data_IF_470889642131
#
_entry.id   IF_470889642131
#
_cell.length_a   1.000
_cell.length_b   1.000
_cell.length_c   1.000
_cell.angle_alpha   90.00
_cell.angle_beta   90.00
_cell.angle_gamma   90.00
#
_symmetry.space_group_name_H-M   'P 1'
#
loop_
_entity.id
_entity.type
_entity.pdbx_description
1 polymer ?
#
# COMPACT_ATOMS: atom_id res chain seq x y z
N UNK A 1 19.71 -39.91 29.81
CA UNK A 1 18.87 -39.70 28.75
C UNK A 1 17.50 -39.01 28.82
N UNK A 2 16.44 -39.99 29.22
CA UNK A 2 15.21 -39.50 29.61
C UNK A 2 14.98 -38.76 30.69
N UNK A 3 15.62 -38.57 31.75
CA UNK A 3 15.63 -37.33 32.54
C UNK A 3 16.14 -36.36 32.06
N UNK A 4 17.20 -35.83 31.39
CA UNK A 4 17.67 -35.25 30.77
C UNK A 4 16.36 -34.09 29.56
N UNK A 5 15.65 -34.95 28.92
CA UNK A 5 14.32 -34.82 28.15
C UNK A 5 13.09 -34.09 28.88
N UNK A 6 12.97 -34.79 30.23
CA UNK A 6 12.40 -34.31 31.18
C UNK A 6 12.51 -33.46 31.30
N UNK A 7 13.36 -32.80 31.98
CA UNK A 7 14.03 -31.32 32.63
C UNK A 7 14.16 -30.24 31.45
N UNK A 8 14.44 -30.62 30.22
CA UNK A 8 13.94 -29.30 29.27
C UNK A 8 12.82 -29.38 28.99
N UNK A 9 11.67 -29.83 28.88
CA UNK A 9 10.43 -30.20 28.70
C UNK A 9 9.53 -29.02 29.89
N UNK A 10 10.22 -29.27 31.30
CA UNK A 10 9.73 -28.59 32.19
C UNK A 10 10.15 -27.25 32.24
N UNK A 11 11.60 -26.90 31.67
CA UNK A 11 12.40 -25.80 31.40
C UNK A 11 11.38 -25.11 30.25
N UNK A 12 10.93 -25.54 29.29
CA UNK A 12 10.57 -24.85 28.39
C UNK A 12 9.41 -24.48 28.67
N UNK A 13 8.22 -25.29 29.45
CA UNK A 13 6.88 -25.07 29.95
C UNK A 13 7.12 -23.54 31.04
N UNK A 14 7.94 -23.80 32.27
CA UNK A 14 8.05 -22.71 32.64
C UNK A 14 8.62 -21.48 32.04
N UNK A 15 9.40 -21.28 30.95
CA UNK A 15 10.11 -19.99 30.28
C UNK A 15 8.30 -19.80 29.83
N UNK A 16 7.22 -20.89 28.84
CA UNK A 16 6.53 -20.34 28.13
C UNK A 16 5.66 -19.35 29.13
N UNK A 17 5.15 -19.78 30.58
CA UNK A 17 4.49 -19.32 31.69
C UNK A 17 4.96 -18.15 32.00
N UNK A 18 6.07 -17.80 32.37
CA UNK A 18 7.14 -16.75 32.53
C UNK A 18 7.00 -15.09 31.24
N UNK A 19 6.60 -15.61 29.75
CA UNK A 19 6.41 -14.87 28.70
C UNK A 19 4.84 -14.36 28.82
N UNK A 20 4.25 -14.80 29.45
CA UNK A 20 2.76 -14.57 29.19
C UNK A 20 2.03 -13.97 30.42
N UNK A 21 3.40 -12.78 30.76
CA UNK A 21 2.88 -11.74 31.97
C UNK A 21 1.59 -10.35 31.00
N UNK A 22 0.94 -10.46 30.19
CA UNK A 22 -0.09 -9.87 29.45
C UNK A 22 -0.10 -8.61 29.99
N UNK A 23 0.94 -7.35 29.90
CA UNK A 23 0.72 -6.32 30.38
C UNK A 23 -0.75 -5.38 29.97
N UNK A 24 -0.97 -4.98 30.66
CA UNK A 24 -2.16 -4.13 30.65
C UNK A 24 -2.90 -3.60 29.10
N UNK A 25 -3.05 -3.82 27.90
CA UNK A 25 -2.64 -3.04 27.01
C UNK A 25 -3.81 -2.31 26.86
N UNK A 26 -4.87 -1.88 27.66
CA UNK A 26 -5.88 -0.89 27.65
C UNK A 26 -5.62 0.45 28.10
N UNK A 27 -4.50 0.39 29.02
CA UNK A 27 -4.04 1.64 29.38
C UNK A 27 -3.24 2.58 28.16
N UNK A 28 -2.60 1.81 27.08
CA UNK A 28 -1.82 2.15 26.57
C UNK A 28 -3.07 2.39 24.94
N UNK A 29 -4.15 1.73 25.03
CA UNK A 29 -5.26 1.97 23.70
C UNK A 29 -6.12 3.27 24.47
N UNK A 30 -5.77 3.49 25.23
CA UNK A 30 -6.72 4.72 26.17
C UNK A 30 -5.25 6.00 26.29
N UNK A 31 -3.94 5.64 26.42
CA UNK A 31 -3.41 7.16 26.37
C UNK A 31 -3.76 7.54 24.28
N UNK A 32 -3.33 6.43 24.07
CA UNK A 32 -2.95 6.87 22.08
C UNK A 32 -4.67 7.72 21.65
N UNK A 33 -5.54 7.36 22.49
CA UNK A 33 -7.05 7.76 21.61
C UNK A 33 -7.13 9.41 21.87
N UNK A 34 -7.02 9.25 23.79
CA UNK A 34 -6.23 11.01 24.30
C UNK A 34 -5.66 11.68 23.36
N UNK A 35 -4.08 11.02 23.29
CA UNK A 35 -3.25 11.83 22.17
C UNK A 35 -3.90 11.68 20.86
N UNK A 36 -4.25 10.73 20.04
CA UNK A 36 -5.11 10.93 18.63
C UNK A 36 -6.31 12.14 18.84
N UNK A 37 -6.68 12.80 19.75
CA UNK A 37 -8.21 13.25 20.00
C UNK A 37 -7.33 14.99 20.39
N UNK A 38 -6.21 15.05 21.18
CA UNK A 38 -5.35 16.13 21.36
C UNK A 38 -4.90 16.79 19.87
N UNK A 39 -4.12 15.61 19.10
CA UNK A 39 -4.07 16.15 17.72
C UNK A 39 -4.84 16.29 17.03
N UNK A 40 -6.13 15.86 17.13
CA UNK A 40 -7.52 16.72 16.44
C UNK A 40 -7.74 17.94 17.06
N UNK A 41 -7.71 18.23 18.05
CA UNK A 41 -8.17 19.25 18.66
C UNK A 41 -7.01 20.70 18.07
N UNK A 42 -5.71 20.41 18.03
CA UNK A 42 -4.84 21.25 17.50
C UNK A 42 -4.64 21.36 16.23
N UNK A 43 -5.06 20.42 15.34
CA UNK A 43 -5.34 20.43 13.76
C UNK A 43 -6.17 21.46 13.61
N UNK A 44 -7.38 20.99 14.60
CA UNK A 44 -9.03 22.22 14.20
C UNK A 44 -8.42 23.69 14.86
N UNK A 45 -7.60 24.28 15.36
CA UNK A 45 -7.25 25.39 15.39
C UNK A 45 -6.59 26.10 14.33
N UNK A 46 -5.68 25.20 13.22
CA UNK A 46 -4.97 25.32 12.46
C UNK A 46 -5.97 25.45 11.19
N UNK A 47 -6.76 24.27 10.62
CA UNK A 47 -7.80 24.15 9.90
C UNK A 47 -8.47 23.32 9.85
N UNK A 48 -9.76 23.58 9.45
CA UNK A 48 -10.87 22.62 10.02
C UNK A 48 -10.85 21.41 8.78
N UNK A 49 -10.10 21.60 7.71
CA UNK A 49 -9.63 20.58 7.06
C UNK A 49 -8.82 19.63 7.09
N UNK A 50 -8.14 19.90 8.09
CA UNK A 50 -6.86 18.79 8.85
C UNK A 50 -7.20 17.99 9.64
N UNK A 51 -8.49 18.21 10.62
CA UNK A 51 -9.40 17.39 10.80
C UNK A 51 -9.71 16.04 10.05
N UNK A 52 -10.21 16.29 8.88
CA UNK A 52 -11.33 15.36 8.24
C UNK A 52 -9.95 14.32 7.53
N UNK A 53 -8.82 14.97 7.52
CA UNK A 53 -7.20 14.28 6.98
C UNK A 53 -7.34 13.46 8.12
N UNK A 54 -7.09 13.89 9.31
CA UNK A 54 -6.63 13.20 10.16
C UNK A 54 -7.33 12.08 10.41
N UNK A 55 -8.67 12.10 10.51
CA UNK A 55 -9.56 10.88 10.65
C UNK A 55 -9.64 10.14 9.55
N UNK A 56 -9.71 10.56 8.26
CA UNK A 56 -9.33 9.56 7.15
C UNK A 56 -7.80 8.70 7.15
N UNK A 57 -7.08 9.44 7.71
CA UNK A 57 -5.64 9.00 8.24
C UNK A 57 -5.46 7.71 9.17
N UNK A 58 -6.22 8.09 10.00
CA UNK A 58 -6.50 6.56 11.08
C UNK A 58 -7.40 5.50 10.43
N UNK A 59 -9.06 5.92 10.03
CA UNK A 59 -9.17 5.10 9.67
C UNK A 59 -8.50 4.06 8.64
N UNK A 60 -8.24 4.69 7.49
CA UNK A 60 -6.86 3.61 6.21
C UNK A 60 -6.09 2.96 7.16
N UNK A 61 -5.50 3.77 8.00
CA UNK A 61 -4.34 2.87 8.65
C UNK A 61 -4.93 1.73 9.75
N UNK A 62 -5.86 1.90 10.27
CA UNK A 62 -6.80 0.66 10.94
C UNK A 62 -7.56 -0.36 10.18
N UNK A 63 -7.63 -0.03 8.43
CA UNK A 63 -8.17 -0.51 7.55
C UNK A 63 -6.88 -1.62 7.17
N UNK A 64 -5.73 -1.06 6.74
CA UNK A 64 -4.29 -1.43 6.61
C UNK A 64 -3.75 -2.58 7.55
N UNK A 65 -3.80 -1.90 8.81
CA UNK A 65 -3.77 -3.43 9.76
C UNK A 65 -4.44 -4.49 9.51
N UNK A 66 -5.59 -3.94 9.79
CA UNK A 66 -6.43 -5.62 9.43
C UNK A 66 -6.54 -6.37 8.76
N UNK A 67 -6.30 -5.53 7.26
CA UNK A 67 -6.47 -6.03 6.15
C UNK A 67 -5.09 -6.98 5.70
N UNK A 68 -3.75 -6.50 6.36
CA UNK A 68 -2.63 -6.85 6.50
C UNK A 68 -2.06 -6.48 4.67
N UNK A 69 -2.25 -5.56 4.48
CA UNK A 69 -1.76 -5.23 3.18
C UNK A 69 -1.11 -5.00 2.80
N UNK A 70 -0.36 -6.29 1.89
CA UNK A 70 1.00 -5.85 1.87
C UNK A 70 0.89 -6.32 -0.55
N UNK A 71 1.32 -5.16 -0.97
CA UNK A 71 1.38 -5.20 -2.37
C UNK A 71 2.59 -6.28 -3.10
N UNK A 72 3.75 -6.23 -2.63
CA UNK A 72 4.51 -7.59 -2.54
C UNK A 72 3.92 -8.63 -2.34
N UNK A 73 3.26 -8.87 -1.23
CA UNK A 73 2.74 -10.25 -0.60
C UNK A 73 1.63 -10.76 -1.85
N UNK A 74 0.84 -9.55 -2.49
CA UNK A 74 -0.40 -10.23 -3.49
C UNK A 74 0.27 -10.53 -4.62
N UNK A 75 1.53 -10.26 -5.26
CA UNK A 75 2.00 -10.42 -6.33
C UNK A 75 3.06 -11.65 -6.08
N UNK A 76 3.29 -11.97 -4.64
CA UNK A 76 4.30 -13.59 -4.47
C UNK A 76 3.60 -14.51 -3.98
N UNK A 77 2.34 -14.26 -3.42
CA UNK A 77 1.85 -15.43 -2.79
C UNK A 77 0.78 -16.25 -3.84
N UNK A 78 0.44 -15.94 -4.80
CA UNK A 78 -0.30 -16.59 -5.78
C UNK A 78 0.56 -17.75 -6.33
N UNK A 79 2.26 -17.16 -6.90
CA UNK A 79 3.64 -17.60 -7.41
C UNK A 79 3.65 -18.88 -6.42
N UNK A 80 3.54 -18.52 -4.97
CA UNK A 80 4.50 -19.11 -4.20
C UNK A 80 3.44 -20.63 -3.40
N UNK A 81 2.59 -19.82 -2.77
CA UNK A 81 1.57 -20.56 -1.73
C UNK A 81 0.03 -20.50 -2.99
N UNK A 82 0.31 -20.65 -4.04
CA UNK A 82 -1.18 -20.11 -5.27
C UNK A 82 -2.35 -19.93 -3.80
N UNK A 83 -2.10 -19.41 -3.27
CA UNK A 83 -3.04 -17.90 -2.46
C UNK A 83 -3.23 -16.51 -3.04
N UNK A 84 -4.64 -16.47 -3.96
CA UNK A 84 -5.04 -15.71 -4.43
C UNK A 84 -6.34 -14.77 -3.70
N UNK A 85 -5.81 -14.51 -2.35
CA UNK A 85 -6.65 -14.24 -1.95
C UNK A 85 -6.43 -12.36 -1.94
N UNK A 86 -5.35 -12.57 -1.48
CA UNK A 86 -4.57 -10.63 -1.07
C UNK A 86 -4.67 -10.01 -2.84
N UNK A 87 -4.25 -10.93 -3.94
CA UNK A 87 -4.52 -10.38 -5.33
C UNK A 87 -5.50 -9.62 -5.61
N UNK A 88 -6.30 -10.70 -5.35
CA UNK A 88 -7.78 -10.31 -5.47
C UNK A 88 -8.49 -8.79 -4.67
N UNK A 89 -8.18 -8.76 -3.42
CA UNK A 89 -8.32 -7.93 -2.63
C UNK A 89 -7.55 -6.70 -3.65
N UNK A 90 -6.97 -6.69 -3.75
CA UNK A 90 -6.04 -5.37 -4.46
C UNK A 90 -6.50 -5.18 -5.96
N UNK A 91 -7.35 -6.20 -6.92
CA UNK A 91 -7.59 -5.78 -7.77
C UNK A 91 -9.17 -5.04 -7.63
N UNK A 92 -9.77 -5.47 -6.73
CA UNK A 92 -11.45 -5.22 -6.27
C UNK A 92 -10.93 -3.71 -5.48
N UNK A 93 -9.98 -3.33 -4.72
CA UNK A 93 -9.40 -2.21 -4.88
C UNK A 93 -8.81 -1.07 -5.89
N UNK A 94 -8.33 -1.49 -7.09
CA UNK A 94 -8.34 -0.91 -7.77
C UNK A 94 -9.70 -0.38 -8.93
N UNK A 95 -10.19 -1.24 -8.99
CA UNK A 95 -11.88 -1.38 -9.83
C UNK A 95 -12.45 0.38 -8.69
N UNK A 96 -12.99 0.06 -7.40
CA UNK A 96 -13.39 1.07 -6.90
C UNK A 96 -12.95 2.26 -6.98
N UNK A 97 -11.39 2.10 -6.89
CA UNK A 97 -10.57 3.45 -7.69
C UNK A 97 -10.39 4.29 -8.41
N UNK A 98 -10.47 3.18 -9.15
CA UNK A 98 -11.24 3.65 -10.80
C UNK A 98 -12.20 4.16 -11.62
N UNK A 99 -13.24 3.45 -10.50
CA UNK A 99 -14.54 4.08 -10.73
C UNK A 99 -14.75 5.95 -9.88
N UNK A 100 -13.95 5.78 -8.68
CA UNK A 100 -14.61 7.14 -7.96
C UNK A 100 -13.12 8.16 -8.72
N UNK A 101 -12.26 7.76 -9.14
CA UNK A 101 -11.32 9.21 -9.88
C UNK A 101 -11.53 9.37 -11.44
N UNK A 102 -13.09 7.89 -12.34
CA UNK A 102 -13.25 8.10 -13.07
C UNK A 102 -14.37 9.36 -13.38
N UNK A 103 -15.25 9.01 -12.24
CA UNK A 103 -16.64 10.02 -11.88
C UNK A 103 -15.69 11.48 -11.42
N UNK A 104 -14.83 11.63 -10.69
CA UNK A 104 -14.12 13.02 -10.75
C UNK A 104 -13.42 13.66 -11.77
N UNK A 105 -12.69 13.09 -12.39
CA UNK A 105 -12.61 13.01 -14.01
C UNK A 105 -13.06 13.48 -14.86
N UNK A 106 -14.31 12.62 -15.06
CA UNK A 106 -15.83 12.72 -15.87
C UNK A 106 -16.63 14.15 -15.47
N UNK A 107 -16.50 14.96 -13.90
CA UNK A 107 -17.06 16.15 -14.01
C UNK A 107 -16.17 17.03 -14.29
N UNK A 108 -14.76 16.80 -14.01
CA UNK A 108 -13.84 17.90 -14.63
C UNK A 108 -13.72 18.31 -15.87
N UNK A 109 -13.33 17.46 -16.63
CA UNK A 109 -13.35 17.08 -17.77
C UNK A 109 -14.74 18.00 -19.05
N UNK A 110 -15.89 17.75 -17.84
CA UNK A 110 -17.38 18.30 -18.52
C UNK A 110 -16.74 19.69 -18.79
N UNK A 111 -16.20 20.93 -17.77
CA UNK A 111 -17.15 22.44 -17.62
C UNK A 111 -15.53 23.13 -18.13
N UNK A 112 -14.32 22.37 -18.07
CA UNK A 112 -12.90 22.95 -18.50
C UNK A 112 -12.30 22.35 -19.86
N UNK A 113 -11.57 23.16 -20.60
CA UNK A 113 -10.36 22.76 -21.46
C UNK A 113 -9.72 21.90 -20.53
N UNK A 114 -9.37 20.86 -21.63
CA UNK A 114 -8.19 20.06 -20.81
C UNK A 114 -6.70 20.68 -20.33
N UNK A 115 -6.57 21.25 -19.44
CA UNK A 115 -5.53 21.73 -19.27
C UNK A 115 -4.69 20.44 -18.14
N UNK A 116 -3.42 19.63 -18.59
CA UNK A 116 -2.88 18.83 -17.88
C UNK A 116 -2.66 19.08 -16.82
N UNK A 117 -2.52 20.32 -16.43
CA UNK A 117 -1.86 20.93 -14.75
C UNK A 117 -2.99 20.89 -13.74
N UNK A 118 -4.37 20.78 -14.53
CA UNK A 118 -5.31 20.76 -13.85
C UNK A 118 -6.28 19.41 -13.52
N UNK A 119 -5.74 18.42 -13.81
CA UNK A 119 -6.75 16.81 -14.20
C UNK A 119 -6.19 16.82 -12.56
N UNK A 120 -7.53 16.12 -12.07
CA UNK A 120 -6.84 15.67 -10.57
C UNK A 120 -6.55 14.30 -10.82
N UNK A 121 -5.03 14.20 -10.52
CA UNK A 121 -4.33 12.69 -10.93
C UNK A 121 -3.07 13.16 -11.77
N UNK A 122 -2.33 13.53 -11.19
CA UNK A 122 -0.97 13.88 -11.84
C UNK A 122 -0.49 12.61 -13.21
N UNK A 123 -0.55 13.63 -14.16
CA UNK A 123 -0.72 12.98 -15.81
C UNK A 123 1.14 13.09 -15.93
N UNK A 124 1.49 11.71 -15.25
CA UNK A 124 2.90 11.91 -15.91
C UNK A 124 3.67 11.15 -17.11
N UNK A 125 4.80 11.65 -17.58
CA UNK A 125 5.42 11.55 -18.84
C UNK A 125 5.30 9.77 -18.75
N UNK A 126 4.98 9.49 -20.16
CA UNK A 126 5.06 7.85 -19.89
C UNK A 126 6.45 7.54 -20.69
N UNK A 127 7.59 6.43 -20.48
CA UNK A 127 8.71 6.38 -20.85
C UNK A 127 9.91 5.58 -19.72
N UNK A 128 10.99 4.91 -20.69
CA UNK A 128 11.48 4.06 -20.29
C UNK A 128 12.21 4.21 -18.91
N UNK A 129 12.06 5.41 -18.30
CA UNK A 129 12.37 5.59 -17.21
C UNK A 129 11.29 5.46 -16.02
N UNK A 130 10.22 4.91 -16.26
CA UNK A 130 9.45 4.23 -15.65
C UNK A 130 9.49 3.02 -15.52
N UNK A 131 10.05 2.32 -16.40
CA UNK A 131 10.33 0.55 -16.22
C UNK A 131 11.78 0.15 -15.72
N UNK A 132 12.86 1.07 -15.93
CA UNK A 132 14.42 0.97 -14.97
C UNK A 132 13.60 1.68 -13.19
N UNK A 133 12.74 2.43 -13.07
CA UNK A 133 12.48 3.13 -11.34
C UNK A 133 11.60 2.46 -11.21
N UNK A 134 10.88 1.43 -11.88
CA UNK A 134 9.56 0.03 -11.31
C UNK A 134 10.76 -0.78 -10.95
N UNK A 135 11.56 -1.05 -11.64
CA UNK A 135 12.76 -2.50 -11.65
C UNK A 135 13.57 -1.88 -10.38
N UNK A 136 14.14 -1.41 -10.06
CA UNK A 136 14.93 -0.89 -9.26
C UNK A 136 14.11 -0.93 -7.79
N UNK A 137 12.80 -0.28 -7.71
CA UNK A 137 12.17 -0.56 -6.93
C UNK A 137 11.72 -1.95 -6.26
N UNK A 138 11.42 -2.60 -7.49
CA UNK A 138 11.25 -4.10 -6.77
C UNK A 138 12.31 -4.63 -6.58
N UNK A 139 13.54 -4.40 -6.78
CA UNK A 139 14.67 -4.74 -5.69
C UNK A 139 15.01 -4.60 -4.59
N UNK A 140 14.37 -3.06 -4.61
CA UNK A 140 14.50 -3.12 -2.99
C UNK A 140 13.13 -3.06 -1.93
N UNK A 141 12.03 -3.24 -2.79
CA UNK A 141 10.90 -3.83 -2.32
C UNK A 141 11.95 -5.07 -1.83
N UNK A 142 12.62 -6.06 -2.33
CA UNK A 142 12.81 -7.65 -1.79
C UNK A 142 13.55 -7.56 -1.07
N UNK A 143 14.91 -6.41 -0.86
CA UNK A 143 15.61 -6.54 0.00
C UNK A 143 15.18 -5.55 1.41
N UNK A 144 14.06 -4.78 1.33
CA UNK A 144 13.13 -4.11 2.66
C UNK A 144 12.54 -5.73 3.04
N UNK A 145 12.27 -6.38 2.79
CA UNK A 145 11.37 -7.37 2.77
C UNK A 145 9.76 -7.23 3.50
N UNK A 146 9.15 -6.21 2.49
CA UNK A 146 7.99 -5.48 2.37
C UNK A 146 7.99 -4.49 1.65
N UNK A 147 7.02 -3.99 1.09
CA UNK A 147 6.49 -2.36 0.40
C UNK A 147 6.59 -1.33 1.50
N UNK A 148 6.38 -0.12 1.04
CA UNK A 148 5.85 0.87 2.08
C UNK A 148 4.71 1.27 2.83
N UNK A 149 3.89 0.60 2.59
CA UNK A 149 2.56 -0.09 3.52
C UNK A 149 3.21 -0.65 4.06
N UNK A 150 3.22 -2.00 3.74
CA UNK A 150 3.89 -2.66 5.02
C UNK A 150 4.60 -2.85 6.16
N UNK A 151 5.53 -1.86 5.58
CA UNK A 151 6.95 -1.09 6.68
C UNK A 151 6.32 -0.29 7.59
N UNK A 152 5.09 0.53 7.64
CA UNK A 152 4.24 1.62 8.17
C UNK A 152 3.24 0.67 8.93
N UNK A 153 2.98 0.05 8.39
CA UNK A 153 2.00 -1.36 9.20
C UNK A 153 2.99 -1.51 10.53
N UNK A 154 3.92 -2.29 9.95
CA UNK A 154 4.60 -3.51 11.13
C UNK A 154 5.33 -2.06 12.08
N UNK A 155 5.60 -1.06 11.54
CA UNK A 155 6.02 -0.34 12.57
C UNK A 155 5.22 0.27 13.87
N UNK A 156 3.82 0.33 13.25
CA UNK A 156 2.59 0.58 13.98
C UNK A 156 2.12 -0.56 14.51
N UNK A 157 2.61 -1.91 14.27
CA UNK A 157 2.35 -2.83 15.47
C UNK A 157 3.42 -3.26 16.46
N UNK A 158 4.21 -2.04 16.50
CA UNK A 158 5.59 -2.06 17.27
C UNK A 158 7.14 -2.93 16.73
N UNK A 159 6.97 -3.60 16.13
CA UNK A 159 8.30 -4.07 15.18
C UNK A 159 9.45 -3.38 15.00
N UNK A 160 10.63 -3.44 15.97
CA UNK A 160 11.36 -2.57 15.81
C UNK A 160 12.54 -2.48 14.27
N UNK A 161 12.60 -3.77 13.75
CA UNK A 161 13.41 -3.92 12.60
C UNK A 161 13.27 -3.07 11.23
N UNK A 162 11.25 -2.89 11.54
CA UNK A 162 11.61 -1.89 9.85
C UNK A 162 11.20 -0.90 10.44
N UNK A 163 11.93 -0.02 11.36
CA UNK A 163 12.26 1.22 11.15
C UNK A 163 13.81 1.58 10.64
N UNK A 164 14.18 0.59 10.71
CA UNK A 164 15.87 0.47 9.92
C UNK A 164 15.16 1.09 8.41
N UNK A 165 14.46 0.32 8.15
CA UNK A 165 14.23 0.29 6.30
C UNK A 165 13.15 1.67 6.26
N UNK A 166 12.32 2.05 7.26
CA UNK A 166 11.80 3.35 7.33
C UNK A 166 12.78 4.25 7.00
N UNK A 167 14.02 4.32 8.05
CA UNK A 167 15.15 5.43 7.95
C UNK A 167 15.91 5.43 6.71
N UNK A 168 15.93 4.16 6.22
CA UNK A 168 16.70 4.11 4.27
C UNK A 168 15.88 4.33 3.43
N UNK A 169 14.54 4.46 3.64
CA UNK A 169 13.36 4.97 2.86
C UNK A 169 13.32 5.94 2.67
N UNK A 170 13.07 7.04 4.09
CA UNK A 170 13.36 8.60 3.76
C UNK A 170 14.88 9.37 3.45
N UNK A 171 15.49 8.63 3.86
CA UNK A 171 16.89 9.08 3.11
C UNK A 171 17.28 8.92 1.52
N UNK A 172 16.67 7.18 1.05
CA UNK A 172 16.21 7.50 -0.19
C UNK A 172 16.00 8.58 -1.26
N UNK A 173 14.59 8.40 -0.89
CA UNK A 173 13.10 9.81 -0.95
C UNK A 173 14.43 11.05 -0.84
N UNK A 174 14.78 11.82 0.15
CA UNK A 174 15.27 12.78 0.32
C UNK A 174 16.54 12.74 -1.24
N UNK A 175 17.18 11.95 -1.41
CA UNK A 175 18.15 11.83 -2.88
C UNK A 175 17.69 11.79 -3.56
N UNK A 176 16.88 10.76 -3.92
CA UNK A 176 16.22 11.00 -5.13
C UNK A 176 15.27 12.63 -5.83
N UNK A 177 14.89 13.18 -4.49
CA UNK A 177 14.32 13.88 -4.83
C UNK A 177 15.74 15.40 -5.36
N UNK A 178 16.11 15.49 -4.50
CA UNK A 178 17.61 16.20 -4.93
C UNK A 178 18.15 15.94 -6.43
N UNK A 179 18.23 14.59 -6.78
CA UNK A 179 18.39 14.26 -7.94
C UNK A 179 17.64 14.57 -8.99
N UNK A 180 16.73 14.72 -8.65
CA UNK A 180 15.20 14.15 -9.74
C UNK A 180 15.53 15.53 -10.90
N UNK A 181 15.92 16.65 -10.75
CA UNK A 181 16.06 18.03 -11.53
C UNK A 181 17.14 17.20 -12.88
N UNK A 182 18.17 16.43 -12.85
CA UNK A 182 18.90 15.95 -13.43
C UNK A 182 18.04 15.04 -14.08
N UNK A 183 17.77 13.76 -13.35
CA UNK A 183 16.59 12.79 -14.23
C UNK A 183 15.45 13.50 -15.10
N UNK A 184 15.32 14.64 -14.98
CA UNK A 184 14.20 15.08 -15.32
C UNK A 184 14.53 16.24 -16.78
N UNK A 185 15.58 16.55 -16.64
CA UNK A 185 16.28 17.12 -17.49
C UNK A 185 17.20 16.27 -19.11
N UNK A 186 17.01 15.31 -18.79
CA UNK A 186 17.74 14.47 -19.42
C UNK A 186 17.14 13.07 -20.33
N UNK A 187 15.87 12.93 -19.29
CA UNK A 187 15.39 11.63 -19.43
C UNK A 187 13.61 12.03 -19.42
N UNK A 188 13.27 12.60 -18.12
CA UNK A 188 11.61 13.23 -18.43
C UNK A 188 11.08 13.85 -19.48
N UNK A 189 11.95 14.80 -19.24
CA UNK A 189 11.35 16.13 -20.63
C UNK A 189 11.34 15.38 -21.42
N UNK A 190 12.02 14.22 -22.50
CA UNK A 190 11.86 14.25 -24.19
C UNK A 190 10.84 13.08 -23.79
N UNK A 191 10.34 12.78 -23.00
CA UNK A 191 9.17 11.38 -22.95
C UNK A 191 7.87 12.04 -23.47
N UNK A 192 7.32 11.56 -24.03
CA UNK A 192 5.74 11.27 -24.55
C UNK A 192 4.89 11.20 -23.33
N UNK A 193 4.09 12.73 -22.59
CA UNK A 193 2.83 12.19 -21.98
C UNK A 193 1.74 11.50 -23.04
N UNK A 194 1.20 10.20 -22.26
CA UNK A 194 0.05 9.58 -22.81
C UNK A 194 -1.12 9.94 -22.29
N UNK A 195 -1.55 10.22 -22.60
CA UNK A 195 -3.23 10.26 -21.29
C UNK A 195 -4.44 9.39 -22.29
N UNK A 196 -4.72 8.37 -22.01
CA UNK A 196 -6.00 7.90 -22.59
C UNK A 196 -6.75 8.57 -23.28
N UNK A 197 -7.32 8.90 -22.36
CA UNK A 197 -8.41 9.81 -22.32
C UNK A 197 -8.67 11.15 -23.79
N UNK A 198 -7.41 11.47 -24.28
CA UNK A 198 -7.24 11.87 -25.27
C UNK A 198 -7.79 11.18 -26.84
N UNK A 199 -7.46 10.01 -26.85
CA UNK A 199 -7.49 9.29 -27.47
C UNK A 199 -8.99 8.35 -27.53
N UNK A 200 -10.05 8.78 -26.83
CA UNK A 200 -11.22 7.60 -26.09
C UNK A 200 -12.10 8.09 -24.92
N UNK A 201 -13.13 8.46 -25.72
CA UNK A 201 -14.34 9.22 -24.70
C UNK A 201 -13.56 8.38 -22.81
N UNK A 202 -13.86 9.52 -21.95
CA UNK A 202 -12.98 8.93 -20.75
C UNK A 202 -14.09 7.50 -19.91
N UNK A 203 -15.57 7.61 -20.40
CA UNK A 203 -16.45 6.30 -20.14
C UNK A 203 -15.83 5.35 -20.64
N UNK A 204 -15.46 5.30 -22.02
CA UNK A 204 -15.09 3.94 -22.65
C UNK A 204 -13.86 3.34 -22.17
N UNK A 205 -13.06 4.46 -21.69
CA UNK A 205 -11.44 4.23 -21.00
C UNK A 205 -11.85 2.84 -19.47
N UNK A 206 -12.62 3.87 -19.18
CA UNK A 206 -13.09 3.35 -18.13
C UNK A 206 -13.70 1.86 -17.70
N UNK A 207 -14.54 1.68 -18.79
CA UNK A 207 -15.60 0.56 -18.84
C UNK A 207 -14.17 -0.75 -19.36
N UNK A 208 -13.18 -0.21 -20.18
CA UNK A 208 -12.33 -1.39 -20.60
C UNK A 208 -11.23 -1.73 -19.74
N UNK A 209 -11.36 -0.75 -19.36
CA UNK A 209 -10.62 -1.07 -17.61
C UNK A 209 -10.69 -1.59 -17.12
N UNK A 210 -12.07 -1.64 -16.53
CA UNK A 210 -13.34 -2.13 -15.72
C UNK A 210 -13.39 -3.60 -15.96
N UNK A 211 -13.56 -4.22 -17.33
CA UNK A 211 -13.98 -5.47 -17.60
C UNK A 211 -12.54 -5.87 -18.06
N UNK A 212 -11.09 -5.50 -17.87
CA UNK A 212 -10.01 -6.31 -18.24
C UNK A 212 -9.93 -6.52 -16.44
N UNK A 213 -9.84 -5.61 -15.60
CA UNK A 213 -9.71 -6.34 -14.05
C UNK A 213 -10.80 -7.48 -13.21
N UNK A 214 -11.85 -7.43 -14.24
CA UNK A 214 -12.95 -8.21 -14.08
C UNK A 214 -12.34 -9.70 -14.41
N UNK A 215 -11.88 -9.50 -15.86
CA UNK A 215 -11.46 -10.78 -16.04
C UNK A 215 -9.82 -11.53 -15.78
N UNK A 216 -9.01 -10.75 -15.11
CA UNK A 216 -8.00 -10.70 -14.40
C UNK A 216 -8.38 -11.17 -13.31
N UNK A 217 -9.15 -10.94 -12.62
CA UNK A 217 -10.09 -11.44 -11.01
C UNK A 217 -10.92 -12.93 -11.59
N UNK A 218 -11.36 -12.84 -12.49
CA UNK A 218 -11.89 -14.52 -12.67
C UNK A 218 -10.75 -15.21 -13.07
N UNK A 219 -10.37 -15.04 -13.91
CA UNK A 219 -8.88 -15.82 -14.12
C UNK A 219 -8.10 -16.58 -12.65
N UNK A 220 -8.02 -15.72 -11.75
CA UNK A 220 -6.97 -16.23 -10.72
C UNK A 220 -8.14 -16.94 -9.34
N UNK A 221 -9.13 -16.43 -9.33
CA UNK A 221 -10.08 -17.22 -8.73
C UNK A 221 -10.25 -18.44 -9.29
N UNK A 222 -10.77 -18.91 -10.98
CA UNK A 222 -10.73 -20.05 -11.44
C UNK A 222 -9.50 -20.93 -11.37
N UNK A 223 -7.96 -20.12 -11.10
CA UNK A 223 -6.79 -21.10 -10.81
C UNK A 223 -6.52 -21.52 -9.91
N UNK A 224 -7.44 -20.29 -8.99
CA UNK A 224 -7.50 -20.87 -7.14
C UNK A 224 -8.38 -22.09 -6.89
N UNK A 225 -9.44 -22.09 -7.85
CA UNK A 225 -10.27 -23.27 -7.44
C UNK A 225 -10.22 -24.62 -8.13
N UNK A 226 -9.81 -24.62 -9.02
CA UNK A 226 -9.19 -25.97 -9.95
C UNK A 226 -7.37 -26.30 -9.27
N UNK A 227 -6.96 -25.56 -8.37
CA UNK A 227 -5.55 -25.99 -7.80
C UNK A 227 -6.22 -26.61 -6.11
N UNK A 228 -7.24 -26.38 -6.15
CA UNK A 228 -8.17 -26.56 -4.34
C UNK A 228 -8.53 -28.08 -5.14
N UNK A 229 -9.14 -28.21 -6.36
CA UNK A 229 -9.80 -29.82 -6.45
C UNK A 229 -8.41 -30.66 -6.93
N UNK A 230 -7.59 -30.27 -7.19
CA UNK A 230 -6.29 -31.53 -7.50
C UNK A 230 -5.40 -31.70 -6.15
N UNK A 231 -6.18 -31.55 -4.91
CA UNK A 231 -5.20 -31.54 -3.30
C UNK A 231 -5.89 -32.33 -3.06
#
# INVERSE_FOLDING_TARGET
MSKDIDLLIEKRHNDHKVYIKRKNQISQAISICIISLLVGFVLWKINTDNVFYWFIGIAIGFVLRKSRFCLCGAFRDPFLFNNTKLLRGVIITIIINTIGFGIIQYYYTKGNIINYDNIPGNVTSFGWHIAIGAFIFGIGMVIAGGCASGILMRIGEGHALPWIVFIGMIIGNLLGAKDYSFWYDKIIKNSKVIYFPEYMDIRIAIVVQIIILIIIYKFLSFREKRNFEKK
#
